data_IF_448252265726
#
_entry.id   IF_448252265726
#
_cell.length_a   1.000
_cell.length_b   1.000
_cell.length_c   1.000
_cell.angle_alpha   90.00
_cell.angle_beta   90.00
_cell.angle_gamma   90.00
#
_symmetry.space_group_name_H-M   'P 1'
#
loop_
_entity.id
_entity.type
_entity.pdbx_description
1 polymer ?
#
# COMPACT_ATOMS: atom_id res chain seq x y z
N UNK A 1 12.90 1.41 -4.10
CA UNK A 1 14.69 2.16 -3.28
C UNK A 1 14.62 1.92 -1.93
N UNK A 2 15.41 1.43 -1.36
CA UNK A 2 15.43 1.29 -0.05
C UNK A 2 16.91 2.53 0.48
N UNK A 3 16.46 3.56 1.29
CA UNK A 3 17.38 4.42 1.63
C UNK A 3 17.06 4.31 2.87
N UNK A 4 17.94 4.65 4.06
CA UNK A 4 17.87 4.79 5.86
C UNK A 4 16.32 5.64 5.82
N UNK A 5 15.50 6.22 4.97
CA UNK A 5 14.48 6.82 5.49
C UNK A 5 13.36 6.09 5.26
N UNK A 6 13.63 5.35 3.84
CA UNK A 6 12.10 4.67 3.49
C UNK A 6 12.51 3.65 2.50
N UNK A 7 11.55 3.16 2.24
CA UNK A 7 11.19 1.65 0.71
C UNK A 7 10.54 2.21 0.09
N UNK A 8 10.60 3.18 -1.03
CA UNK A 8 9.80 3.50 -2.44
C UNK A 8 10.05 2.01 -3.07
N UNK A 9 8.91 2.00 -3.44
CA UNK A 9 8.63 0.69 -5.08
C UNK A 9 7.43 0.88 -5.73
N UNK A 10 6.99 0.05 -6.36
CA UNK A 10 5.80 -0.30 -7.74
C UNK A 10 5.14 -0.92 -7.53
N UNK A 11 3.96 -0.32 -7.50
CA UNK A 11 2.81 -1.38 -7.18
C UNK A 11 2.15 -1.87 -8.84
N UNK A 12 1.89 -3.13 -9.02
CA UNK A 12 1.48 -3.86 -10.62
C UNK A 12 0.15 -4.33 -10.32
N UNK A 13 -0.93 -3.57 -11.08
CA UNK A 13 -1.80 -4.53 -11.32
C UNK A 13 -2.13 -5.44 -12.75
N UNK A 14 -2.09 -6.66 -12.61
CA UNK A 14 -1.99 -7.95 -13.66
C UNK A 14 -1.30 -7.61 -14.52
N UNK A 15 0.39 -7.14 -14.35
CA UNK A 15 1.24 -7.57 -14.79
C UNK A 15 1.66 -5.81 -15.29
N UNK A 16 0.78 -5.03 -14.71
CA UNK A 16 0.91 -3.59 -15.41
C UNK A 16 0.92 -2.52 -14.31
N UNK A 17 2.07 -1.50 -14.59
CA UNK A 17 2.43 -0.95 -13.18
C UNK A 17 1.27 0.30 -13.21
N UNK A 18 0.74 0.02 -12.17
CA UNK A 18 -0.61 1.36 -11.49
C UNK A 18 0.67 2.54 -10.75
N UNK A 19 1.23 2.34 -9.73
CA UNK A 19 1.35 3.63 -9.40
C UNK A 19 2.96 3.14 -8.52
N UNK A 20 3.39 4.37 -7.88
CA UNK A 20 4.57 3.62 -6.41
C UNK A 20 4.02 3.87 -5.58
N UNK A 21 5.27 3.35 -4.84
CA UNK A 21 4.80 2.53 -3.44
C UNK A 21 5.91 3.62 -2.23
N UNK A 22 5.08 3.71 -0.78
CA UNK A 22 6.17 4.13 0.20
C UNK A 22 5.94 3.32 1.14
N UNK A 23 6.92 3.06 1.95
CA UNK A 23 6.97 1.72 3.15
C UNK A 23 7.99 2.26 3.99
N UNK A 24 7.91 2.15 5.21
CA UNK A 24 8.81 1.58 6.15
C UNK A 24 9.91 1.45 6.22
N UNK A 25 11.18 1.52 6.86
CA UNK A 25 12.27 0.27 6.24
C UNK A 25 12.46 -0.64 6.74
N UNK A 26 13.01 -1.51 6.69
CA UNK A 26 13.46 -2.53 7.39
C UNK A 26 14.23 -2.96 8.92
N UNK A 27 14.87 -1.49 8.94
CA UNK A 27 15.43 -1.48 9.98
C UNK A 27 14.69 -0.66 11.11
N UNK A 28 13.64 -0.05 10.90
CA UNK A 28 12.36 0.24 11.33
C UNK A 28 11.82 -0.29 12.53
N UNK A 29 11.58 -1.99 11.39
CA UNK A 29 11.04 -2.64 12.29
C UNK A 29 9.37 -2.95 11.67
N UNK A 30 9.12 -2.04 10.99
CA UNK A 30 7.71 -1.59 11.00
C UNK A 30 7.34 -1.98 8.88
N UNK A 31 8.40 -2.63 8.76
CA UNK A 31 8.74 -3.03 7.13
C UNK A 31 7.40 -4.47 6.96
N UNK A 32 6.44 -4.47 6.39
CA UNK A 32 5.64 -5.88 6.39
C UNK A 32 6.55 -7.09 5.90
N UNK A 33 6.70 -8.18 5.98
CA UNK A 33 6.73 -9.27 5.60
C UNK A 33 6.95 -9.22 4.03
N UNK A 34 7.83 -9.81 3.44
CA UNK A 34 7.25 -10.15 2.39
C UNK A 34 6.15 -11.46 2.16
N UNK A 35 5.50 -11.60 1.21
CA UNK A 35 4.52 -12.34 0.79
C UNK A 35 3.16 -11.83 -0.11
N UNK A 36 2.34 -13.17 0.00
CA UNK A 36 1.15 -12.89 -0.75
C UNK A 36 -0.35 -12.96 0.04
N UNK A 37 -0.54 -11.25 -0.06
CA UNK A 37 -1.58 -11.36 0.93
C UNK A 37 -3.17 -11.35 0.42
N UNK A 38 -4.09 -11.78 0.89
CA UNK A 38 -5.54 -11.11 0.19
C UNK A 38 -5.61 -9.60 0.86
N UNK A 39 -5.85 -8.67 -0.31
CA UNK A 39 -6.23 -7.93 -0.31
C UNK A 39 -7.83 -7.63 0.00
N UNK A 40 -8.44 -6.72 1.21
CA UNK A 40 -10.02 -7.14 1.15
C UNK A 40 -10.42 -5.46 1.56
N UNK A 41 -11.67 -5.08 1.46
CA UNK A 41 -12.52 -4.14 1.95
C UNK A 41 -13.01 -3.97 2.96
N UNK A 42 -12.37 -3.53 3.62
CA UNK A 42 -13.15 -2.76 5.33
C UNK A 42 -12.89 -1.32 5.91
N UNK A 43 -13.99 -1.45 6.74
CA UNK A 43 -13.76 0.16 7.41
C UNK A 43 -12.30 0.38 8.43
N UNK A 44 -12.23 1.56 8.26
CA UNK A 44 -10.72 2.09 8.79
C UNK A 44 -11.24 2.64 10.07
N UNK A 45 -11.11 2.56 11.48
CA UNK A 45 -11.74 3.21 12.66
C UNK A 45 -10.55 4.61 12.63
N UNK A 46 -9.38 4.26 12.30
CA UNK A 46 -8.95 5.58 12.23
C UNK A 46 -8.66 6.59 11.05
N UNK A 47 -8.77 6.56 9.94
CA UNK A 47 -9.37 7.11 8.78
C UNK A 47 -10.66 7.24 8.59
N UNK A 48 -11.72 6.81 9.14
CA UNK A 48 -13.13 6.76 9.09
C UNK A 48 -13.85 6.93 7.70
N UNK A 49 -12.89 5.49 7.13
CA UNK A 49 -13.58 5.17 5.89
C UNK A 49 -13.09 3.64 5.12
N UNK A 50 -13.72 3.29 4.29
CA UNK A 50 -13.38 2.00 3.85
C UNK A 50 -11.65 2.27 3.05
N UNK A 51 -11.04 1.34 3.26
CA UNK A 51 -9.82 1.02 3.09
C UNK A 51 -9.31 -0.39 2.80
N UNK A 52 -8.46 -0.47 1.59
CA UNK A 52 -8.14 -1.84 1.22
C UNK A 52 -7.36 -2.47 2.62
N UNK A 53 -7.34 -3.51 3.66
CA UNK A 53 -6.51 -4.17 3.73
C UNK A 53 -5.92 -5.27 3.53
N UNK A 54 -4.43 -5.05 3.95
CA UNK A 54 -4.00 -6.23 3.54
C UNK A 54 -3.48 -7.31 4.85
N UNK A 55 -4.29 -8.30 5.13
CA UNK A 55 -5.15 -9.25 5.50
C UNK A 55 -3.41 -10.07 6.12
N UNK A 56 -3.84 -10.55 7.69
CA UNK A 56 -3.29 -11.62 7.94
C UNK A 56 -1.93 -11.42 7.88
N UNK A 57 -1.48 -10.55 7.51
CA UNK A 57 0.13 -10.04 7.89
C UNK A 57 1.09 -10.62 8.90
N UNK A 58 1.87 -11.43 9.66
CA UNK A 58 2.49 -11.97 10.21
C UNK A 58 2.84 -10.50 11.34
N UNK A 59 2.95 -10.56 12.36
CA UNK A 59 3.52 -9.70 13.79
C UNK A 59 2.84 -7.79 13.04
N UNK A 60 1.80 -7.93 12.37
CA UNK A 60 1.07 -6.76 12.53
C UNK A 60 -0.20 -7.02 12.28
N UNK A 61 -1.13 -5.82 12.55
CA UNK A 61 -2.63 -5.27 11.96
C UNK A 61 -3.00 -4.33 12.11
N UNK A 62 -4.11 -4.10 10.79
CA UNK A 62 -4.44 -2.94 10.74
C UNK A 62 -3.85 -2.49 9.39
N UNK A 63 -2.99 -3.34 8.63
CA UNK A 63 -1.90 -3.02 7.61
C UNK A 63 -3.03 -2.65 6.55
N UNK A 64 -3.08 -1.35 5.91
CA UNK A 64 -4.01 -0.72 4.74
C UNK A 64 -3.17 -0.04 3.63
N UNK A 65 -3.72 0.29 2.41
CA UNK A 65 -3.13 1.04 1.77
C UNK A 65 -3.60 2.22 2.31
N UNK A 66 -3.16 3.27 1.71
CA UNK A 66 -3.82 4.89 2.40
C UNK A 66 -2.80 5.70 1.79
N UNK A 67 -3.44 6.54 1.61
CA UNK A 67 -2.86 8.14 1.40
C UNK A 67 -1.86 8.65 2.21
N UNK A 68 -0.38 9.57 1.27
CA UNK A 68 0.00 9.86 2.43
C UNK A 68 1.47 10.00 1.48
N UNK A 69 2.98 10.95 1.67
CA UNK A 69 4.39 11.21 0.92
C UNK A 69 5.24 10.84 1.43
N UNK A 70 5.21 10.49 2.80
CA UNK A 70 6.61 10.60 3.20
C UNK A 70 6.79 9.36 4.62
N UNK A 71 7.60 9.10 4.99
CA UNK A 71 7.50 8.13 6.25
C UNK A 71 6.82 7.92 6.97
N UNK A 72 6.72 9.99 7.71
CA UNK A 72 6.23 10.32 8.70
C UNK A 72 4.27 9.86 8.74
N UNK A 73 3.90 9.84 7.04
CA UNK A 73 2.45 9.60 7.22
C UNK A 73 1.95 8.10 7.64
N UNK A 74 3.05 7.20 7.57
CA UNK A 74 2.69 5.16 7.71
C UNK A 74 3.73 4.84 9.02
N UNK A 75 3.04 3.56 9.43
CA UNK A 75 3.53 2.99 10.69
C UNK A 75 3.32 1.23 10.14
N UNK A 76 3.71 1.20 8.86
CA UNK A 76 3.71 -0.18 8.19
C UNK A 76 2.77 -0.60 7.11
N UNK A 77 1.96 0.88 7.08
CA UNK A 77 0.70 0.82 5.55
C UNK A 77 1.69 1.33 4.64
N UNK A 78 0.79 0.81 3.55
CA UNK A 78 1.47 1.20 2.45
C UNK A 78 0.79 2.45 1.85
N UNK A 79 1.92 3.70 1.45
CA UNK A 79 1.43 4.82 0.77
C UNK A 79 1.52 4.64 -0.71
N UNK A 80 0.55 5.41 -1.78
CA UNK A 80 0.35 5.68 -2.77
C UNK A 80 0.86 6.69 -3.34
N UNK A 81 0.91 6.74 -4.85
CA UNK A 81 1.38 8.09 -5.22
C UNK A 81 1.63 7.87 -6.59
N UNK A 82 1.40 8.93 -7.47
CA UNK A 82 1.91 8.44 -9.30
C UNK A 82 3.40 9.02 -9.81
N UNK A 83 3.88 10.09 -8.79
CA UNK A 83 5.28 10.20 -8.83
C UNK A 83 6.28 10.12 -7.71
N UNK A 84 7.10 9.74 -7.58
CA UNK A 84 8.33 9.50 -6.99
C UNK A 84 9.67 10.63 -6.87
N UNK A 85 9.61 10.80 -5.53
CA UNK A 85 11.14 11.56 -5.71
C UNK A 85 12.17 10.40 -4.39
N UNK A 86 13.22 11.31 -4.03
CA UNK A 86 13.77 10.65 -3.03
C UNK A 86 12.73 10.48 -1.57
N UNK A 87 12.57 9.23 -1.17
CA UNK A 87 12.05 9.10 0.31
C UNK A 87 10.60 9.86 0.20
N UNK A 88 10.28 9.94 -0.94
CA UNK A 88 8.62 11.12 -1.03
C UNK A 88 7.93 10.49 -2.28
N UNK A 89 6.76 10.91 -2.22
CA UNK A 89 5.60 9.66 -3.02
C UNK A 89 4.54 11.48 -3.57
N UNK A 90 4.26 11.41 -4.57
CA UNK A 90 3.39 12.87 -5.01
C UNK A 90 2.47 12.32 -5.55
N UNK A 91 1.01 13.16 -5.56
CA UNK A 91 0.01 12.67 -5.68
C UNK A 91 -0.90 11.49 -4.95
N UNK A 92 -0.46 11.78 -3.94
CA UNK A 92 -0.98 10.31 -3.42
C UNK A 92 -2.72 10.00 -3.20
N UNK A 93 -3.20 11.18 -2.80
CA UNK A 93 -4.92 11.35 -2.98
C UNK A 93 -5.72 10.91 -4.39
N UNK A 94 -5.09 11.47 -5.20
CA UNK A 94 -5.79 10.72 -6.62
C UNK A 94 -5.36 9.64 -7.08
N UNK A 95 -3.92 9.19 -6.52
CA UNK A 95 -3.51 7.89 -6.94
C UNK A 95 -4.37 7.25 -6.25
N UNK A 96 -4.51 7.10 -5.20
CA UNK A 96 -5.03 6.34 -3.69
C UNK A 96 -7.19 6.00 -4.56
N UNK A 97 -7.48 7.38 -4.82
CA UNK A 97 -8.61 7.04 -5.45
C UNK A 97 -8.67 5.89 -6.58
N UNK A 98 -8.05 6.52 -7.72
CA UNK A 98 -7.64 4.98 -8.76
C UNK A 98 -7.97 4.25 -8.25
N UNK A 99 -6.49 4.06 -7.81
CA UNK A 99 -6.66 2.34 -7.08
C UNK A 99 -7.89 1.69 -6.48
N UNK A 100 -8.52 2.77 -5.75
CA UNK A 100 -9.58 1.87 -5.18
C UNK A 100 -10.50 1.63 -5.96
N UNK A 101 -10.77 2.37 -7.37
CA UNK A 101 -11.66 2.34 -7.97
C UNK A 101 -11.96 1.26 -8.76
N UNK A 102 -10.84 0.78 -8.77
CA UNK A 102 -10.18 -0.96 -9.50
C UNK A 102 -10.49 -1.60 -8.78
N UNK A 103 -9.90 -1.93 -7.40
CA UNK A 103 -9.99 -3.03 -6.50
C UNK A 103 -11.75 -3.06 -6.20
N UNK A 104 -12.41 -1.96 -6.09
CA UNK A 104 -14.01 -1.81 -5.91
C UNK A 104 -14.72 -2.46 -7.07
N UNK A 105 -14.38 -2.05 -8.52
CA UNK A 105 -14.85 -3.12 -9.63
C UNK A 105 -14.77 -4.38 -9.80
N UNK A 106 -13.57 -4.97 -9.27
CA UNK A 106 -13.16 -6.41 -9.05
C UNK A 106 -14.21 -6.79 -7.82
N UNK A 107 -14.09 -6.50 -6.39
CA UNK A 107 -14.59 -7.19 -5.08
C UNK A 107 -16.23 -6.81 -5.51
N UNK A 108 -17.00 -5.64 -6.91
CA UNK A 108 -18.33 -6.06 -7.07
C UNK A 108 -18.49 -7.22 -7.83
N UNK A 109 -17.72 -7.46 -8.46
CA UNK A 109 -17.21 -8.75 -9.56
C UNK A 109 -16.97 -10.06 -8.87
N UNK A 110 -17.26 -9.98 -7.52
CA UNK A 110 -16.69 -11.19 -6.80
C UNK A 110 -15.62 -12.19 -6.74
N UNK A 111 -14.69 -11.18 -7.84
CA UNK A 111 -12.85 -11.27 -7.58
C UNK A 111 -12.31 -11.14 -6.58
N UNK A 112 -11.64 -12.58 -6.26
CA UNK A 112 -10.41 -12.33 -5.09
C UNK A 112 -9.41 -11.61 -5.95
N UNK A 113 -8.78 -11.01 -4.66
CA UNK A 113 -7.65 -10.04 -4.62
C UNK A 113 -6.77 -10.55 -3.72
N UNK A 114 -5.04 -10.46 -4.25
CA UNK A 114 -3.98 -10.68 -3.88
C UNK A 114 -3.26 -9.80 -4.06
N UNK A 115 -2.46 -9.44 -3.01
CA UNK A 115 -1.26 -8.21 -3.39
C UNK A 115 0.13 -8.88 -2.79
N UNK A 116 0.81 -9.08 -3.80
CA UNK A 116 2.28 -9.94 -3.67
C UNK A 116 3.16 -8.94 -3.15
N UNK A 117 4.39 -9.09 -2.18
CA UNK A 117 4.94 -8.14 -1.61
C UNK A 117 6.56 -8.49 -2.05
N UNK A 118 7.32 -7.75 -2.64
CA UNK A 118 8.47 -8.85 -2.89
C UNK A 118 9.54 -7.34 -2.70
N UNK A 119 10.16 -7.83 -1.75
CA UNK A 119 11.67 -6.70 -1.76
C UNK A 119 12.59 -6.60 -2.50
N UNK A 120 13.34 -5.79 -3.09
CA UNK A 120 13.91 -5.88 -4.28
C UNK A 120 15.66 -6.33 -3.32
#
# INVERSE_FOLDING_TARGET
MLTEESYTGTLFINEKQECYTLENTPKSGKLIPEGTYDLINTYSPKFKRMLPLVNNVPGFKGIRIHAGNTKKDTYGCILVGNVRGKDIIYNSQVTLKKLIEKLNEAWKNNEKITIELKNA
#
